data_IF_783730265405
#
_entry.id   IF_783730265405
#
_cell.length_a   1.000
_cell.length_b   1.000
_cell.length_c   1.000
_cell.angle_alpha   90.00
_cell.angle_beta   90.00
_cell.angle_gamma   90.00
#
_symmetry.space_group_name_H-M   'P 1'
#
loop_
_entity.id
_entity.type
_entity.pdbx_description
1 polymer ?
#
# COMPACT_ATOMS: atom_id res chain seq x y z
N UNK A 1 -26.33 18.40 -10.60
CA UNK A 1 -26.68 17.01 -10.28
C UNK A 1 -25.62 16.53 -11.16
N UNK A 2 -25.05 15.53 -9.43
CA UNK A 2 -24.34 14.92 -9.11
C UNK A 2 -24.95 13.22 -9.19
N UNK A 3 -24.83 12.36 -10.16
CA UNK A 3 -25.00 10.73 -10.29
C UNK A 3 -23.83 10.37 -10.60
N UNK A 4 -23.09 10.07 -9.34
CA UNK A 4 -21.76 9.51 -9.61
C UNK A 4 -21.66 8.22 -8.67
N UNK A 5 -23.25 7.51 -8.05
CA UNK A 5 -22.99 6.91 -6.85
C UNK A 5 -24.07 5.90 -7.74
N UNK A 6 -23.68 5.66 -8.71
CA UNK A 6 -24.29 4.21 -9.59
C UNK A 6 -23.12 2.99 -9.81
N UNK A 7 -22.37 2.28 -8.75
CA UNK A 7 -21.85 1.32 -8.68
C UNK A 7 -20.78 0.75 -8.26
N UNK A 8 -21.19 0.63 -6.49
CA UNK A 8 -20.21 0.45 -5.21
C UNK A 8 -18.94 -0.43 -5.99
N UNK A 9 -19.52 -2.07 -6.48
CA UNK A 9 -18.85 -2.31 -7.26
C UNK A 9 -18.10 -2.20 -8.94
N UNK A 10 -16.73 -2.38 -8.84
CA UNK A 10 -16.14 -2.43 -10.35
C UNK A 10 -15.25 -3.53 -10.75
N UNK A 11 -15.45 -3.71 -12.47
CA UNK A 11 -14.84 -4.73 -12.54
C UNK A 11 -13.29 -4.12 -13.12
N UNK A 12 -12.26 -5.23 -12.54
CA UNK A 12 -10.74 -5.02 -12.26
C UNK A 12 -10.05 -6.87 -12.66
N UNK A 13 -9.20 -6.52 -13.45
CA UNK A 13 -8.80 -8.00 -13.39
C UNK A 13 -8.12 -8.34 -12.43
N UNK A 14 -7.86 -9.29 -11.67
CA UNK A 14 -7.15 -9.99 -10.54
C UNK A 14 -5.70 -9.48 -10.62
N UNK A 15 -4.83 -9.44 -11.41
CA UNK A 15 -3.66 -8.89 -11.54
C UNK A 15 -3.98 -7.15 -11.16
N UNK A 16 -4.64 -6.37 -11.98
CA UNK A 16 -4.89 -4.87 -11.31
C UNK A 16 -4.97 -4.71 -10.05
N UNK A 17 -5.58 -5.99 -9.54
CA UNK A 17 -6.47 -5.66 -8.49
C UNK A 17 -5.18 -5.95 -7.22
N UNK A 18 -4.44 -6.83 -7.22
CA UNK A 18 -3.36 -7.46 -6.60
C UNK A 18 -1.93 -6.70 -6.78
N UNK A 19 -1.54 -6.78 -7.98
CA UNK A 19 -0.14 -6.10 -8.26
C UNK A 19 -0.18 -4.89 -9.06
N UNK A 20 -0.86 -4.80 -10.21
CA UNK A 20 -0.49 -3.51 -11.26
C UNK A 20 -0.89 -2.36 -10.75
N UNK A 21 -2.24 -2.15 -9.98
CA UNK A 21 -2.66 -1.70 -9.33
C UNK A 21 -3.65 -0.96 -10.32
N UNK A 22 -4.74 -0.52 -10.27
CA UNK A 22 -5.84 -0.06 -11.00
C UNK A 22 -6.41 1.07 -10.73
N UNK A 23 -6.76 1.72 -11.69
CA UNK A 23 -7.27 3.58 -11.51
C UNK A 23 -8.38 4.18 -10.83
N UNK A 24 -8.49 4.04 -9.83
CA UNK A 24 -9.49 4.85 -9.09
C UNK A 24 -10.59 5.64 -9.94
N UNK A 25 -11.38 5.60 -10.15
CA UNK A 25 -12.60 6.99 -10.81
C UNK A 25 -12.51 7.98 -9.92
N UNK A 26 -12.65 8.05 -8.61
CA UNK A 26 -12.82 9.44 -7.96
C UNK A 26 -11.26 9.80 -7.98
N UNK A 27 -10.35 9.21 -7.17
CA UNK A 27 -9.10 9.43 -7.40
C UNK A 27 -8.98 10.17 -8.37
N UNK A 28 -8.57 9.86 -9.89
CA UNK A 28 -8.91 10.87 -10.75
C UNK A 28 -9.32 11.13 -11.39
N UNK A 29 -10.87 11.67 -10.81
CA UNK A 29 -10.79 12.92 -11.20
C UNK A 29 -10.85 13.72 -9.76
N UNK A 30 -10.90 13.72 -8.78
CA UNK A 30 -10.21 14.84 -7.75
C UNK A 30 -8.16 14.92 -8.39
N UNK A 31 -7.76 13.95 -8.67
CA UNK A 31 -6.74 14.88 -8.91
C UNK A 31 -6.16 15.12 -10.28
N UNK A 32 -7.25 15.10 -11.42
CA UNK A 32 -6.99 15.81 -12.38
C UNK A 32 -6.90 17.11 -12.76
N UNK A 33 -7.73 17.70 -11.34
CA UNK A 33 -7.97 19.18 -11.66
C UNK A 33 -6.59 19.99 -11.29
N UNK A 34 -6.56 21.21 -11.88
CA UNK A 34 -5.36 21.75 -11.88
C UNK A 34 -4.68 22.29 -10.08
N UNK A 35 -6.09 22.65 -9.44
CA UNK A 35 -6.00 23.26 -8.03
C UNK A 35 -5.60 22.05 -7.36
N UNK A 36 -6.07 21.03 -7.15
CA UNK A 36 -6.19 19.68 -6.50
C UNK A 36 -4.52 18.43 -6.71
N UNK A 37 -4.52 18.77 -7.91
CA UNK A 37 -3.07 18.69 -8.51
C UNK A 37 -1.83 18.16 -7.75
N UNK A 38 -1.24 19.39 -7.13
CA UNK A 38 -0.10 20.03 -6.14
C UNK A 38 -0.74 19.50 -5.15
N UNK A 39 -1.94 19.16 -4.78
CA UNK A 39 -2.37 18.96 -2.85
C UNK A 39 -2.35 17.20 -2.96
N UNK A 40 -2.96 17.07 -4.31
CA UNK A 40 -2.79 15.16 -4.48
C UNK A 40 -1.45 14.49 -4.62
N UNK A 41 -0.37 15.34 -5.34
CA UNK A 41 1.28 14.98 -4.73
C UNK A 41 1.90 15.78 -3.82
N UNK A 42 1.65 16.59 -3.20
CA UNK A 42 2.00 17.24 -1.71
C UNK A 42 1.19 15.65 -0.58
N UNK A 43 0.51 15.58 -0.72
CA UNK A 43 -0.12 14.70 0.10
C UNK A 43 -0.28 12.79 -0.04
N UNK A 44 1.15 13.03 -1.23
CA UNK A 44 1.23 11.35 -1.65
C UNK A 44 0.40 10.80 -2.00
N UNK A 45 -0.86 11.17 -2.54
CA UNK A 45 -1.95 10.42 -3.11
C UNK A 45 -1.86 9.32 -4.27
N UNK A 46 -1.73 7.58 -3.99
CA UNK A 46 -1.53 7.22 -4.85
C UNK A 46 -2.59 6.89 -6.00
N UNK A 47 -1.84 7.66 -7.22
CA UNK A 47 -2.43 7.47 -8.89
C UNK A 47 -3.27 6.01 -8.80
N UNK A 48 -2.73 5.23 -8.09
CA UNK A 48 -2.65 3.19 -8.47
C UNK A 48 -3.30 2.85 -7.03
N UNK A 49 -4.19 2.04 -7.03
CA UNK A 49 -4.46 1.09 -5.25
C UNK A 49 -4.38 -0.32 -6.18
N UNK A 50 -3.90 -0.95 -4.91
CA UNK A 50 -3.97 -2.63 -5.33
C UNK A 50 -3.18 -2.99 -4.26
N UNK A 51 -3.81 -4.45 -3.32
CA UNK A 51 -3.55 -4.88 -2.56
C UNK A 51 -1.99 -5.09 -1.96
N UNK A 52 -1.16 -5.64 -3.42
CA UNK A 52 0.02 -5.21 -3.16
C UNK A 52 1.26 -4.91 -3.92
N UNK A 53 0.56 -3.74 -4.54
CA UNK A 53 0.83 -2.56 -5.37
C UNK A 53 2.23 -2.16 -5.04
N UNK A 54 3.30 -1.85 -5.88
CA UNK A 54 4.77 -2.04 -5.42
C UNK A 54 5.30 -2.78 -4.53
N UNK A 55 4.52 -3.70 -4.11
CA UNK A 55 5.19 -5.26 -3.63
C UNK A 55 6.34 -5.71 -3.75
N UNK A 56 6.15 -5.96 -5.49
CA UNK A 56 7.47 -6.62 -5.75
C UNK A 56 8.20 -6.43 -6.18
N UNK A 57 9.35 -7.35 -5.41
CA UNK A 57 10.96 -6.87 -5.81
C UNK A 57 11.28 -6.36 -4.47
N UNK A 58 10.52 -5.77 -3.33
CA UNK A 58 10.94 -5.34 -2.17
C UNK A 58 10.60 -6.35 -1.10
N UNK A 59 11.62 -5.99 0.21
CA UNK A 59 11.16 -6.65 1.40
C UNK A 59 9.93 -5.64 2.19
N UNK A 60 9.06 -6.23 3.43
CA UNK A 60 8.21 -5.87 4.28
C UNK A 60 9.23 -5.05 5.68
N UNK A 61 10.42 -4.71 5.36
CA UNK A 61 11.15 -4.19 6.75
C UNK A 61 12.26 -5.59 6.96
N UNK A 62 13.03 -4.95 8.31
CA UNK A 62 13.86 -5.52 8.63
C UNK A 62 13.36 -6.36 9.75
N UNK A 63 13.70 -7.67 9.93
CA UNK A 63 13.62 -8.76 10.77
C UNK A 63 14.68 -8.98 11.86
N UNK A 64 14.90 -9.11 13.13
CA UNK A 64 15.92 -9.31 13.89
C UNK A 64 15.42 -10.95 13.77
N UNK A 65 16.19 -12.10 13.57
CA UNK A 65 15.50 -13.39 14.00
C UNK A 65 16.65 -14.28 14.96
N UNK A 66 16.22 -14.72 16.20
CA UNK A 66 16.76 -15.63 16.68
C UNK A 66 17.85 -16.69 15.95
N UNK A 67 18.90 -16.89 16.02
CA UNK A 67 19.62 -17.99 15.19
C UNK A 67 19.25 -19.20 16.23
N UNK A 68 19.44 -19.19 17.65
CA UNK A 68 18.88 -20.36 18.65
C UNK A 68 20.76 -20.76 19.04
N UNK A 69 21.51 -19.86 18.91
CA UNK A 69 22.94 -20.37 19.20
C UNK A 69 23.15 -20.12 20.49
N UNK A 70 22.48 -19.65 21.54
CA UNK A 70 22.39 -19.61 22.61
C UNK A 70 21.70 -20.52 23.60
N UNK A 71 20.14 -20.65 22.89
CA UNK A 71 19.16 -21.53 23.96
C UNK A 71 18.02 -21.83 22.21
N UNK A 72 18.66 -23.69 22.13
CA UNK A 72 17.88 -23.94 20.97
C UNK A 72 16.74 -24.15 20.99
N UNK A 73 15.45 -23.50 21.87
CA UNK A 73 14.33 -23.31 21.63
C UNK A 73 13.97 -21.71 20.97
N UNK A 74 14.72 -21.10 21.24
CA UNK A 74 14.69 -19.86 20.43
C UNK A 74 14.58 -19.48 18.79
N UNK A 75 15.19 -20.81 18.37
CA UNK A 75 15.54 -20.58 16.52
C UNK A 75 14.49 -20.31 16.05
N UNK A 76 14.21 -19.21 15.47
CA UNK A 76 13.23 -18.69 14.29
C UNK A 76 12.26 -17.80 15.19
N UNK A 77 12.97 -17.30 16.34
CA UNK A 77 12.14 -16.62 17.19
C UNK A 77 12.00 -14.98 16.62
N UNK A 78 11.47 -14.69 16.53
CA UNK A 78 10.97 -12.85 16.04
C UNK A 78 11.21 -11.91 16.95
N UNK A 79 12.66 -11.11 17.05
CA UNK A 79 13.11 -10.25 18.30
C UNK A 79 12.53 -8.98 17.93
N UNK A 80 12.64 -8.60 17.20
CA UNK A 80 12.33 -7.33 16.70
C UNK A 80 12.02 -7.63 14.96
N UNK A 81 10.89 -6.51 14.92
CA UNK A 81 10.53 -6.15 13.31
C UNK A 81 10.19 -4.31 13.43
N UNK A 82 11.39 -3.98 11.71
CA UNK A 82 11.45 -2.73 11.75
C UNK A 82 11.13 -2.57 10.68
N UNK A 83 10.13 -1.39 10.41
CA UNK A 83 9.43 -0.75 8.94
C UNK A 83 9.86 0.37 9.02
N UNK A 84 10.04 1.50 8.21
CA UNK A 84 10.78 2.52 7.84
C UNK A 84 9.74 3.69 7.96
N UNK A 85 8.70 3.22 8.22
CA UNK A 85 7.22 3.95 8.25
C UNK A 85 6.41 3.07 9.16
N UNK A 86 6.35 3.42 10.87
CA UNK A 86 5.70 2.71 11.50
C UNK A 86 3.86 3.56 11.38
N UNK A 87 3.12 2.42 11.56
CA UNK A 87 1.52 2.63 11.69
C UNK A 87 1.33 4.04 12.76
N UNK A 88 2.17 4.13 13.61
CA UNK A 88 1.99 5.40 14.75
C UNK A 88 2.95 6.90 13.99
N UNK A 89 3.35 6.96 12.93
CA UNK A 89 4.23 8.00 12.16
C UNK A 89 3.10 8.49 11.11
N UNK A 90 1.73 8.23 11.26
CA UNK A 90 0.41 8.94 10.31
C UNK A 90 -0.37 9.36 11.20
#
# INVERSE_FOLDING_TARGET
>A
MFEVCRSHVFQVTVREALFDGYHDPLIDLVCRRQILEQLCKALSIPQRIGFFYKQNNTDDGLYQVSTGLNEPWNIGQVRSHLILIDIWDI
#
